data_IF_626172263176
#
_entry.id   IF_626172263176
#
_cell.length_a   1.000
_cell.length_b   1.000
_cell.length_c   1.000
_cell.angle_alpha   90.00
_cell.angle_beta   90.00
_cell.angle_gamma   90.00
#
_symmetry.space_group_name_H-M   'P 1'
#
loop_
_entity.id
_entity.type
_entity.pdbx_description
1 polymer ?
#
# COMPACT_ATOMS: atom_id res chain seq x y z
N UNK A 1 -12.99 -15.56 6.47
CA UNK A 1 -12.36 -14.31 6.62
C UNK A 1 -11.45 -14.23 5.83
N UNK A 2 -10.84 -13.14 5.21
CA UNK A 2 -10.00 -13.20 4.38
C UNK A 2 -8.45 -13.34 5.07
N UNK A 3 -7.78 -13.95 4.26
CA UNK A 3 -6.37 -14.18 4.86
C UNK A 3 -5.94 -14.67 6.01
N UNK A 4 -7.36 -15.68 6.19
CA UNK A 4 -6.96 -16.98 7.30
C UNK A 4 -5.35 -17.63 7.48
N UNK A 5 -4.36 -17.67 8.67
CA UNK A 5 -3.62 -18.35 7.85
C UNK A 5 -2.20 -17.16 7.21
N UNK A 6 -2.70 -16.35 7.09
CA UNK A 6 -1.45 -15.50 6.19
C UNK A 6 -0.33 -15.01 7.76
N UNK A 7 0.80 -14.61 7.89
CA UNK A 7 1.61 -14.26 8.34
C UNK A 7 1.22 -13.09 9.16
N UNK A 8 0.95 -12.14 8.13
CA UNK A 8 0.29 -10.27 8.41
C UNK A 8 -0.51 -10.42 9.43
N UNK A 9 -1.38 -11.64 8.85
CA UNK A 9 -2.82 -11.44 10.24
C UNK A 9 -2.24 -11.27 11.49
N UNK A 10 -1.22 -11.35 12.12
CA UNK A 10 -0.71 -11.24 13.67
C UNK A 10 -0.80 -9.38 13.75
N UNK A 11 -0.27 -8.61 12.93
CA UNK A 11 0.24 -7.51 13.09
C UNK A 11 -0.67 -7.04 12.49
N UNK A 12 -2.16 -7.17 11.87
CA UNK A 12 -3.37 -6.36 11.66
C UNK A 12 -3.92 -5.93 12.75
N UNK A 13 -3.75 -6.26 13.93
CA UNK A 13 -4.18 -5.59 15.45
C UNK A 13 -3.89 -4.77 15.53
N UNK A 14 -1.96 -4.33 15.37
CA UNK A 14 -0.99 -3.19 15.54
C UNK A 14 -1.40 -1.66 14.26
N UNK A 15 -1.80 -2.49 13.44
CA UNK A 15 -1.96 -1.48 12.04
C UNK A 15 -2.91 -0.46 12.78
N UNK A 16 -4.06 -1.70 13.35
CA UNK A 16 -5.67 -1.09 12.88
C UNK A 16 -5.62 -0.35 14.29
N UNK A 17 -5.08 -0.57 15.48
CA UNK A 17 -4.76 -0.06 16.82
C UNK A 17 -3.90 2.36 16.17
N UNK A 18 -3.18 1.64 15.46
CA UNK A 18 -2.05 2.89 14.94
C UNK A 18 -2.88 3.77 13.88
N UNK A 19 -3.93 3.20 13.20
CA UNK A 19 -4.90 4.07 12.19
C UNK A 19 -6.02 4.62 13.01
N UNK A 20 -6.58 3.84 14.26
CA UNK A 20 -7.49 4.34 15.13
C UNK A 20 -7.30 5.65 15.91
N UNK A 21 -6.24 5.21 16.07
CA UNK A 21 -5.37 6.51 17.06
C UNK A 21 -4.97 8.00 16.48
N UNK A 22 -4.33 8.17 14.83
CA UNK A 22 -4.30 8.98 14.10
C UNK A 22 -5.91 9.64 13.54
N UNK A 23 -6.88 9.20 13.81
CA UNK A 23 -7.79 9.59 12.91
C UNK A 23 -8.18 8.95 11.50
N UNK A 24 -9.03 10.07 10.86
CA UNK A 24 -9.16 9.82 9.22
C UNK A 24 -7.99 10.01 8.57
N UNK A 25 -7.21 10.97 8.88
CA UNK A 25 -5.99 11.08 7.76
C UNK A 25 -4.83 10.48 8.82
N UNK A 26 -4.83 9.24 9.23
CA UNK A 26 -4.02 8.58 9.69
C UNK A 26 -2.58 8.21 8.56
N UNK A 27 -1.55 7.79 8.96
CA UNK A 27 -0.22 7.65 8.46
C UNK A 27 -0.07 6.31 9.16
N UNK A 28 0.64 5.54 8.38
CA UNK A 28 1.25 4.30 8.67
C UNK A 28 2.65 3.65 7.78
N UNK A 29 3.37 3.04 8.16
CA UNK A 29 4.51 2.44 7.36
C UNK A 29 4.25 0.98 8.06
N UNK A 30 4.50 -0.04 6.90
CA UNK A 30 4.24 -1.31 7.04
C UNK A 30 4.93 -1.73 6.68
N UNK A 31 6.32 -2.57 6.97
CA UNK A 31 7.43 -3.16 6.96
C UNK A 31 6.90 -4.82 7.28
N UNK A 32 7.37 -5.40 6.21
CA UNK A 32 6.84 -7.57 5.76
C UNK A 32 7.41 -7.45 4.59
N UNK A 33 8.07 -8.85 5.17
CA UNK A 33 8.90 -9.76 3.98
C UNK A 33 8.09 -9.74 2.97
N UNK A 34 8.03 -10.48 1.95
CA UNK A 34 7.19 -11.08 0.50
C UNK A 34 6.42 -11.80 1.06
N UNK A 35 5.15 -12.52 0.61
CA UNK A 35 4.56 -13.18 0.94
C UNK A 35 4.11 -13.29 2.28
N UNK A 36 4.09 -12.59 3.18
CA UNK A 36 3.60 -12.50 4.35
C UNK A 36 1.57 -12.05 4.51
N UNK A 37 1.33 -11.82 3.02
CA UNK A 37 -0.08 -11.31 2.89
C UNK A 37 -0.55 -9.76 2.94
N UNK A 38 0.87 -9.04 3.32
CA UNK A 38 0.42 -7.79 3.04
C UNK A 38 -0.71 -7.13 2.34
N UNK A 39 -0.18 -6.92 1.01
CA UNK A 39 -1.02 -6.79 0.00
C UNK A 39 -2.57 -7.13 -0.42
N UNK A 40 -2.99 -8.40 0.56
CA UNK A 40 -4.02 -8.80 0.64
C UNK A 40 -5.67 -8.66 1.87
N UNK A 41 -4.10 -8.32 3.21
CA UNK A 41 -5.26 -8.02 4.01
C UNK A 41 -4.78 -6.43 4.51
N UNK A 42 -4.07 -5.49 4.23
CA UNK A 42 -4.08 -3.68 4.37
C UNK A 42 -5.41 -3.57 3.86
N UNK A 43 -5.64 -3.76 2.26
CA UNK A 43 -6.73 -3.09 1.64
C UNK A 43 -8.15 -3.39 2.21
N UNK A 44 -8.53 -4.43 2.71
CA UNK A 44 -9.49 -4.45 3.29
C UNK A 44 -9.54 -3.89 4.98
N UNK A 45 -8.78 -4.24 5.47
CA UNK A 45 -8.74 -3.15 6.61
C UNK A 45 -8.97 -1.75 6.66
N UNK A 46 -7.88 -1.02 5.75
CA UNK A 46 -8.72 0.55 5.59
C UNK A 46 -10.19 0.36 4.95
N UNK A 47 -10.49 -0.28 4.19
CA UNK A 47 -11.91 -0.25 3.77
C UNK A 47 -12.82 -0.58 4.90
N UNK A 48 -12.75 -1.46 6.06
CA UNK A 48 -13.62 -1.32 6.97
C UNK A 48 -13.14 -0.37 7.92
N UNK A 49 -11.99 0.01 7.96
CA UNK A 49 -12.41 1.82 9.45
C UNK A 49 -12.89 2.91 8.74
N UNK A 50 -12.39 3.12 7.06
CA UNK A 50 -13.34 3.85 5.85
C UNK A 50 -14.58 3.85 6.39
N UNK A 51 -15.23 2.55 6.44
CA UNK A 51 -16.54 2.24 6.25
C UNK A 51 -17.30 2.68 7.99
N UNK A 52 -16.50 2.94 8.67
CA UNK A 52 -17.36 3.10 9.82
C UNK A 52 -17.19 4.65 10.10
N UNK A 53 -16.32 5.56 9.48
CA UNK A 53 -16.23 7.09 9.46
C UNK A 53 -17.14 7.50 8.77
N UNK A 54 -17.60 7.53 7.48
CA UNK A 54 -18.00 8.66 6.96
C UNK A 54 -19.33 7.74 5.94
N UNK A 55 -20.66 8.59 6.08
CA UNK A 55 -21.90 7.26 5.09
C UNK A 55 -22.08 7.55 4.19
N UNK A 56 -20.93 7.47 3.37
CA UNK A 56 -20.65 6.04 2.37
C UNK A 56 -20.02 5.29 2.09
N UNK A 57 -20.01 4.66 0.40
CA UNK A 57 -18.98 3.63 0.11
C UNK A 57 -17.59 4.16 0.37
N UNK A 58 -16.85 3.29 0.73
CA UNK A 58 -15.14 3.59 0.96
C UNK A 58 -14.83 3.32 0.16
N UNK A 59 -13.46 4.48 -0.70
CA UNK A 59 -12.57 4.07 -1.89
C UNK A 59 -11.39 3.93 -1.56
N UNK A 60 -10.77 3.16 -1.57
CA UNK A 60 -9.20 2.94 -0.66
C UNK A 60 -8.76 2.20 -2.69
N UNK A 61 -7.42 3.51 -2.88
CA UNK A 61 -6.27 3.06 -4.00
C UNK A 61 -5.45 2.86 -3.73
N UNK A 62 -4.80 1.29 -4.11
CA UNK A 62 -3.98 0.83 -3.62
C UNK A 62 -2.83 0.53 -5.33
N UNK A 63 -1.36 1.42 -5.15
CA UNK A 63 -0.38 1.48 -5.90
C UNK A 63 0.34 -0.21 -6.10
N UNK A 64 0.55 -0.72 -7.27
CA UNK A 64 1.30 -1.84 -7.73
C UNK A 64 2.60 -1.23 -9.10
N UNK A 65 3.60 -1.48 -8.29
CA UNK A 65 4.93 -1.02 -9.60
C UNK A 65 4.36 -1.73 -10.94
N UNK A 66 4.16 -2.85 -10.77
CA UNK A 66 4.04 -3.37 -12.38
C UNK A 66 2.83 -3.86 -12.63
N UNK A 67 2.64 -3.56 -13.85
CA UNK A 67 1.09 -3.98 -14.26
C UNK A 67 0.14 -5.15 -14.28
N UNK A 68 1.24 -6.23 -14.63
CA UNK A 68 0.77 -7.63 -13.58
C UNK A 68 0.59 -7.67 -12.74
N UNK A 69 1.21 -7.38 -11.47
CA UNK A 69 1.00 -7.34 -10.11
C UNK A 69 -0.21 -6.48 -9.34
N UNK A 70 -0.95 -5.53 -10.35
CA UNK A 70 -1.62 -4.84 -10.23
C UNK A 70 -3.38 -6.12 -10.68
N UNK A 71 -3.20 -6.32 -11.74
CA UNK A 71 -4.06 -7.29 -11.75
C UNK A 71 -3.95 -8.26 -10.90
N UNK A 72 -2.58 -9.07 -10.82
CA UNK A 72 -3.06 -10.51 -9.89
C UNK A 72 -3.59 -9.62 -8.65
N UNK A 73 -3.10 -9.24 -7.57
CA UNK A 73 -3.54 -8.58 -6.71
C UNK A 73 -5.37 -8.44 -6.56
N UNK A 74 -5.54 -7.75 -7.49
CA UNK A 74 -7.15 -7.24 -7.97
C UNK A 74 -7.77 -8.70 -7.91
N UNK A 75 -7.06 -10.02 -8.46
CA UNK A 75 -8.05 -10.93 -9.02
C UNK A 75 -8.30 -11.92 -7.92
N UNK A 76 -6.65 -11.99 -6.97
CA UNK A 76 -6.63 -12.66 -6.15
C UNK A 76 -7.78 -12.19 -4.90
N UNK A 77 -7.12 -11.11 -4.43
CA UNK A 77 -8.60 -10.43 -3.29
C UNK A 77 -9.95 -10.08 -3.79
N UNK A 78 -10.48 -10.42 -4.99
CA UNK A 78 -11.86 -10.43 -5.37
C UNK A 78 -12.40 -12.31 -5.44
N UNK A 79 -11.47 -13.22 -5.55
CA UNK A 79 -11.97 -14.27 -5.57
C UNK A 79 -11.72 -14.48 -3.87
N UNK A 80 -11.02 -14.06 -3.16
CA UNK A 80 -10.72 -14.29 -1.70
C UNK A 80 -12.35 -13.63 -0.42
N UNK A 81 -12.32 -12.15 -1.83
CA UNK A 81 -13.72 -11.50 -1.24
C UNK A 81 -15.20 -12.58 -1.69
N UNK A 82 -15.26 -13.38 -2.58
CA UNK A 82 -16.42 -13.88 -2.88
C UNK A 82 -16.69 -13.09 -4.42
N UNK A 83 -16.04 -11.91 -5.12
CA UNK A 83 -17.05 -10.98 -5.66
C UNK A 83 -16.46 -11.11 -7.22
N UNK A 84 -17.13 -10.95 -7.88
CA UNK A 84 -16.55 -10.26 -9.40
C UNK A 84 -15.50 -9.68 -9.12
N UNK A 85 -14.64 -9.67 -10.35
CA UNK A 85 -13.93 -9.00 -10.00
C UNK A 85 -14.47 -7.35 -10.88
N UNK A 86 -14.26 -6.35 -10.68
CA UNK A 86 -14.67 -5.12 -11.11
C UNK A 86 -16.19 -4.52 -10.12
N UNK A 87 -16.56 -5.51 -9.28
CA UNK A 87 -17.77 -5.27 -8.61
C UNK A 87 -16.98 -4.79 -7.46
N UNK A 88 -16.26 -5.29 -6.71
CA UNK A 88 -16.05 -4.92 -5.01
C UNK A 88 -14.44 -4.44 -5.00
N UNK A 89 -13.64 -5.12 -5.72
CA UNK A 89 -12.20 -5.09 -6.20
C UNK A 89 -12.03 -4.82 -7.60
N UNK A 90 -11.49 -3.98 -7.95
CA UNK A 90 -10.77 -3.60 -9.03
C UNK A 90 -9.76 -3.35 -9.42
N UNK A 91 -9.46 -2.85 -10.69
CA UNK A 91 -7.77 -2.30 -11.20
C UNK A 91 -8.03 -1.64 -12.49
N UNK A 92 -7.21 -0.64 -12.45
CA UNK A 92 -6.78 0.24 -13.27
C UNK A 92 -5.09 0.19 -13.30
N UNK A 93 -5.33 -0.31 -14.67
CA UNK A 93 -3.89 -0.12 -15.60
C UNK A 93 -3.72 0.90 -16.74
N UNK A 94 -2.67 0.88 -17.28
CA UNK A 94 -2.77 2.09 -18.48
C UNK A 94 -3.55 0.89 -20.05
N UNK A 95 -4.51 1.57 -20.70
CA UNK A 95 -4.68 0.53 -21.38
C UNK A 95 -6.06 -0.13 -21.21
N UNK A 96 -5.91 -0.75 -19.40
CA UNK A 96 -7.25 -1.42 -18.81
C UNK A 96 -7.81 -1.12 -17.82
N UNK A 97 -8.86 -0.99 -17.80
CA UNK A 97 -9.78 -1.15 -16.40
C UNK A 97 -10.87 -2.16 -16.15
N UNK A 98 -10.72 -2.42 -14.77
CA UNK A 98 -11.43 -3.71 -14.55
C UNK A 98 -12.40 -3.20 -13.12
N UNK A 99 -13.33 -2.09 -13.85
CA UNK A 99 -13.64 -1.32 -12.17
C UNK A 99 -15.21 -1.25 -12.00
N UNK A 100 -16.21 -0.69 -11.23
CA UNK A 100 -17.65 -0.57 -11.34
C UNK A 100 -18.02 0.67 -10.26
N UNK A 101 -19.54 1.10 -10.33
CA UNK A 101 -19.64 1.57 -9.43
C UNK A 101 -19.17 1.50 -8.18
N UNK A 102 -19.39 0.08 -8.11
CA UNK A 102 -19.35 -0.66 -6.12
C UNK A 102 -17.67 -0.96 -6.15
N UNK A 103 -16.98 -0.48 -7.02
CA UNK A 103 -15.42 -0.28 -6.10
C UNK A 103 -15.36 0.23 -5.21
N UNK A 104 -14.96 -0.90 -4.28
CA UNK A 104 -14.17 -0.03 -2.99
C UNK A 104 -12.61 -0.16 -2.80
N UNK A 105 -12.15 -1.25 -3.50
CA UNK A 105 -10.90 -1.42 -3.53
C UNK A 105 -10.35 -1.47 -4.96
N UNK A 106 -9.54 -0.37 -5.39
CA UNK A 106 -8.95 -0.45 -6.97
C UNK A 106 -7.05 -0.69 -6.69
N UNK A 107 -7.17 -1.38 -7.84
CA UNK A 107 -5.21 -1.58 -7.75
C UNK A 107 -5.15 -0.78 -9.03
N UNK A 108 -3.87 -0.05 -8.58
CA UNK A 108 -3.50 0.80 -10.00
C UNK A 108 -2.60 0.76 -10.17
N UNK A 109 -1.24 1.02 -10.50
CA UNK A 109 0.43 1.59 -11.41
C UNK A 109 0.27 3.43 -10.90
N UNK A 110 1.42 3.16 -10.48
CA UNK A 110 1.94 4.41 -9.69
C UNK A 110 1.57 5.59 -10.70
N UNK A 111 1.87 5.51 -12.30
CA UNK A 111 1.78 6.57 -13.02
C UNK A 111 0.29 6.48 -13.44
N UNK A 112 -1.04 5.86 -12.75
CA UNK A 112 -2.30 5.98 -13.27
C UNK A 112 -2.51 7.15 -12.04
N UNK A 113 -2.15 6.81 -10.76
CA UNK A 113 -2.43 7.45 -9.84
C UNK A 113 -1.82 9.00 -9.65
N UNK A 114 -0.43 9.25 -9.93
CA UNK A 114 -0.25 10.67 -10.88
C UNK A 114 -1.03 11.30 -11.07
N UNK A 115 -1.27 10.79 -12.44
CA UNK A 115 -2.31 11.26 -13.74
C UNK A 115 -3.61 11.60 -12.99
N UNK A 116 -4.13 10.89 -11.59
CA UNK A 116 -5.49 11.53 -10.99
C UNK A 116 -5.00 12.72 -10.53
N UNK A 117 -4.26 12.25 -9.51
CA UNK A 117 -3.61 13.77 -8.82
C UNK A 117 -3.16 14.89 -9.39
N UNK A 118 -3.23 15.01 -10.97
CA UNK A 118 -2.76 15.95 -11.11
C UNK A 118 -3.70 16.57 -12.01
N UNK A 119 -5.21 15.51 -12.83
CA UNK A 119 -6.20 15.88 -12.75
C UNK A 119 -7.22 16.73 -11.73
N UNK A 120 -7.13 16.32 -9.96
CA UNK A 120 -7.95 16.31 -9.20
C UNK A 120 -6.53 16.30 -8.15
N UNK A 121 -6.11 17.07 -7.36
CA UNK A 121 -4.88 17.27 -6.53
C UNK A 121 -5.86 17.01 -5.39
N UNK A 122 -7.32 16.88 -4.81
CA UNK A 122 -7.62 16.66 -3.55
C UNK A 122 -8.11 14.98 -3.52
N UNK A 123 -7.64 14.61 -4.93
CA UNK A 123 -8.28 13.18 -4.19
C UNK A 123 -10.02 12.99 -4.01
N UNK A 124 -11.19 13.57 -4.26
CA UNK A 124 -11.68 13.74 -4.00
C UNK A 124 -12.71 12.24 -4.27
N UNK A 125 -13.64 12.12 -2.89
CA UNK A 125 -14.10 10.91 -2.94
C UNK A 125 -12.63 9.68 -3.03
N UNK A 126 -12.12 10.02 -2.53
CA UNK A 126 -10.98 8.77 -2.03
C UNK A 126 -10.44 9.20 -0.59
N UNK A 127 -10.78 8.04 0.04
CA UNK A 127 -10.54 7.78 1.72
C UNK A 127 -9.44 8.10 2.16
N UNK A 128 -8.54 6.44 1.30
CA UNK A 128 -7.21 6.06 1.61
C UNK A 128 -6.28 5.77 0.30
N UNK A 129 -4.71 5.93 1.04
CA UNK A 129 -3.90 5.16 -0.59
C UNK A 129 -3.17 4.56 0.38
N UNK A 130 -2.36 3.11 -0.47
CA UNK A 130 -1.83 2.94 -0.37
C UNK A 130 -0.75 2.11 -1.07
N UNK A 131 0.69 2.97 -0.80
CA UNK A 131 1.81 3.01 -1.69
C UNK A 131 2.02 0.85 -1.24
N UNK A 132 2.24 0.20 -1.96
CA UNK A 132 2.61 -0.77 -1.82
C UNK A 132 4.53 -1.34 -2.72
N UNK A 133 4.93 -1.93 -1.96
CA UNK A 133 6.59 -1.67 -2.87
C UNK A 133 7.27 -0.70 -2.66
N UNK A 134 6.98 0.41 -1.98
CA UNK A 134 8.11 1.26 -2.08
C UNK A 134 9.11 1.30 -1.71
N UNK A 135 10.01 0.29 -1.95
CA UNK A 135 11.57 -0.33 -1.77
C UNK A 135 11.55 -0.37 -3.48
N UNK A 136 10.73 -0.91 -3.76
CA UNK A 136 11.47 -1.05 -5.68
C UNK A 136 11.65 0.44 -5.99
N UNK A 137 10.98 1.59 -5.56
CA UNK A 137 12.31 2.89 -5.57
C UNK A 137 11.80 3.29 -7.05
N UNK A 138 11.08 4.29 -7.41
CA UNK A 138 10.85 4.84 -8.95
C UNK A 138 10.39 6.13 -8.75
N UNK A 139 10.61 6.46 -9.81
CA UNK A 139 10.54 8.38 -10.26
C UNK A 139 9.50 8.27 -9.54
N UNK A 140 8.09 7.56 -10.21
CA UNK A 140 6.46 7.85 -10.09
C UNK A 140 6.29 7.57 -8.70
N UNK A 141 6.85 6.79 -8.11
CA UNK A 141 6.25 5.90 -6.91
C UNK A 141 6.87 7.35 -5.42
N UNK A 142 8.26 7.76 -5.92
CA UNK A 142 8.88 8.79 -5.36
C UNK A 142 8.11 10.12 -5.43
N UNK A 143 7.84 10.77 -6.50
CA UNK A 143 7.13 11.77 -6.73
C UNK A 143 5.48 11.97 -5.82
N UNK A 144 5.20 10.29 -6.31
CA UNK A 144 3.32 10.32 -5.47
C UNK A 144 3.87 10.26 -3.69
N UNK A 145 4.99 9.68 -3.26
CA UNK A 145 5.14 10.58 -2.31
C UNK A 145 5.11 12.12 -1.16
N UNK A 146 5.98 12.57 -2.72
CA UNK A 146 6.20 13.87 -1.64
C UNK A 146 4.40 14.40 -2.41
N UNK A 147 3.50 14.36 -3.58
CA UNK A 147 2.21 14.81 -3.45
C UNK A 147 1.31 14.29 -2.40
N UNK A 148 1.48 12.71 -2.10
CA UNK A 148 0.12 12.62 -1.31
C UNK A 148 0.69 13.49 0.24
N UNK A 149 1.92 13.73 0.95
CA UNK A 149 2.58 14.21 1.54
C UNK A 149 1.62 15.59 2.03
N UNK A 150 1.77 16.56 0.59
CA UNK A 150 1.39 17.69 -0.13
C UNK A 150 -0.53 17.80 0.01
N UNK A 151 -0.92 16.59 -0.42
CA UNK A 151 -2.66 16.66 -0.37
C UNK A 151 -2.52 16.19 1.10
N UNK A 152 -2.14 15.24 1.82
CA UNK A 152 -2.48 15.19 3.43
C UNK A 152 -2.60 16.52 4.20
N UNK A 153 -1.61 17.72 3.79
CA UNK A 153 -1.53 18.64 5.04
C UNK A 153 -3.03 19.71 4.05
N UNK A 154 -3.12 19.63 2.89
CA UNK A 154 -4.68 20.04 2.39
C UNK A 154 -5.88 19.58 2.84
N UNK A 155 -5.75 18.18 3.13
CA UNK A 155 -6.87 17.20 3.48
C UNK A 155 -6.94 16.45 4.66
N UNK A 156 -7.24 16.68 5.96
CA UNK A 156 -6.64 15.97 7.04
C UNK A 156 -7.48 14.73 6.92
N UNK A 157 -8.10 14.53 6.29
CA UNK A 157 -8.96 13.25 6.21
C UNK A 157 -8.53 11.95 4.84
N UNK A 158 -7.55 12.03 4.61
CA UNK A 158 -6.90 11.46 3.54
C UNK A 158 -6.08 10.45 4.22
N UNK A 159 -5.91 8.98 4.68
CA UNK A 159 -5.52 7.96 5.25
C UNK A 159 -3.67 7.90 4.03
N UNK A 160 -2.76 7.47 4.74
CA UNK A 160 -1.61 7.05 3.68
C UNK A 160 -1.05 6.04 4.59
N UNK A 161 -1.05 4.66 3.62
CA UNK A 161 -0.37 3.77 4.23
C UNK A 161 0.79 3.39 3.29
N UNK A 162 2.24 3.04 3.33
CA UNK A 162 3.12 2.76 2.85
C UNK A 162 3.31 1.55 3.29
N UNK A 163 3.83 0.20 2.58
CA UNK A 163 4.43 -1.00 2.49
C UNK A 163 5.66 -1.38 1.95
N UNK A 164 6.13 -1.47 2.81
CA UNK A 164 7.93 -2.15 2.16
C UNK A 164 8.67 -3.40 2.51
N UNK A 165 9.22 -3.62 1.91
CA UNK A 165 9.48 -5.27 2.50
C UNK A 165 11.12 -5.02 3.00
N UNK A 166 11.59 -4.08 3.00
CA UNK A 166 13.42 -3.97 3.45
C UNK A 166 12.97 -2.95 4.78
N UNK A 167 14.10 -3.03 5.12
CA UNK A 167 14.55 -1.77 6.25
C UNK A 167 14.30 -0.49 5.83
N UNK A 168 13.85 -0.03 4.90
CA UNK A 168 13.85 1.88 4.69
C UNK A 168 12.34 2.28 5.29
N UNK A 169 11.29 1.40 6.50
CA UNK A 169 10.47 1.88 6.73
C UNK A 169 10.66 3.30 7.71
N UNK A 170 11.57 3.51 8.49
CA UNK A 170 11.72 4.68 9.36
C UNK A 170 11.69 5.92 8.13
N UNK A 171 12.41 5.56 7.31
CA UNK A 171 12.48 6.88 6.38
C UNK A 171 11.34 7.54 5.91
N UNK A 172 10.52 6.45 5.41
CA UNK A 172 8.83 6.42 4.92
C UNK A 172 8.38 6.93 6.18
N UNK A 173 8.51 6.49 7.20
CA UNK A 173 7.74 6.99 8.47
C UNK A 173 8.15 8.29 8.74
N UNK A 174 9.23 9.23 8.05
CA UNK A 174 9.36 10.67 8.82
C UNK A 174 9.07 11.07 7.42
N UNK A 175 8.53 10.60 6.03
CA UNK A 175 8.28 11.13 5.41
C UNK A 175 7.48 11.57 5.19
N UNK A 176 6.13 10.54 5.63
CA UNK A 176 5.10 10.18 5.64
C UNK A 176 4.07 10.65 7.03
N UNK A 177 4.80 10.88 8.01
CA UNK A 177 4.58 11.12 9.65
C UNK A 177 3.96 13.32 9.52
N UNK A 178 4.95 13.84 8.94
CA UNK A 178 4.93 15.11 9.29
C UNK A 178 3.89 16.07 8.52
N UNK A 179 2.99 15.35 8.26
CA UNK A 179 1.47 16.28 7.55
C UNK A 179 0.48 16.31 8.46
N UNK A 180 0.60 17.42 9.45
CA UNK A 180 -0.24 17.97 10.36
C UNK A 180 -0.25 19.51 10.22
N UNK A 181 -0.71 19.72 9.25
CA UNK A 181 -1.09 21.24 9.41
C UNK A 181 -2.41 21.68 9.64
N UNK A 182 -2.86 22.23 10.63
CA UNK A 182 -4.41 22.43 10.75
C UNK A 182 -5.12 22.22 12.40
N UNK A 183 -5.36 22.85 12.91
CA UNK A 183 -5.85 23.13 14.26
C UNK A 183 -5.59 21.94 15.64
N UNK A 184 -5.05 21.96 16.39
CA UNK A 184 -4.89 22.44 17.95
C UNK A 184 -3.60 23.22 18.56
N UNK A 185 -3.10 24.07 18.77
CA UNK A 185 -2.45 24.20 19.64
C UNK A 185 -2.83 24.14 21.33
N UNK A 186 -2.66 23.42 20.94
CA UNK A 186 -3.42 22.59 22.83
C UNK A 186 -2.30 21.30 22.86
N UNK A 187 -1.48 21.41 23.31
CA UNK A 187 -0.44 20.17 24.30
C UNK A 187 -0.24 19.31 22.88
N UNK A 188 1.68 19.59 23.12
CA UNK A 188 2.30 18.11 22.66
C UNK A 188 1.93 17.10 21.74
N UNK A 189 1.48 17.82 20.69
CA UNK A 189 1.85 16.59 19.34
C UNK A 189 2.80 17.32 18.49
N UNK A 190 3.67 17.23 18.47
CA UNK A 190 4.79 17.62 17.81
C UNK A 190 4.93 16.46 16.44
N UNK A 191 4.51 17.11 15.39
CA UNK A 191 4.45 15.89 14.32
C UNK A 191 5.61 15.07 13.97
N UNK A 192 5.64 14.18 14.68
CA UNK A 192 6.25 12.87 14.56
C UNK A 192 6.43 12.20 13.67
N UNK A 193 7.24 11.09 12.88
CA UNK A 193 7.35 10.00 12.21
C UNK A 193 6.31 9.21 12.58
N UNK A 194 5.26 8.71 11.08
CA UNK A 194 4.25 7.97 11.02
C UNK A 194 5.00 6.36 11.88
N UNK A 195 3.59 6.09 12.56
CA UNK A 195 3.71 4.34 13.08
C UNK A 195 4.75 3.83 12.19
N UNK A 196 5.54 2.83 12.53
CA UNK A 196 5.92 1.68 11.52
C UNK A 196 5.46 0.39 12.20
N UNK A 197 4.62 -0.45 11.68
CA UNK A 197 4.14 -1.85 11.98
C UNK A 197 5.20 -3.35 11.18
N UNK A 198 5.64 -3.49 12.42
CA UNK A 198 6.46 -4.22 11.44
C UNK A 198 6.04 -5.75 11.56
N UNK A 199 6.41 -6.79 10.86
CA UNK A 199 5.24 -8.14 10.65
C UNK A 199 6.85 -8.51 10.87
N UNK A 200 7.05 -9.29 12.05
CA UNK A 200 8.20 -10.67 12.49
C UNK A 200 7.43 -11.73 11.66
N UNK A 201 8.53 -11.90 10.91
CA UNK A 201 8.49 -13.02 9.86
C UNK A 201 9.89 -14.05 10.08
N UNK A 202 9.39 -15.23 11.03
CA UNK A 202 10.09 -16.46 10.63
C UNK A 202 10.56 -16.53 9.31
N UNK A 203 11.74 -16.06 8.69
CA UNK A 203 12.28 -16.20 7.15
C UNK A 203 12.74 -17.85 7.21
N UNK A 204 12.09 -18.37 6.19
CA UNK A 204 12.22 -19.78 6.08
C UNK A 204 14.08 -19.84 5.77
N UNK A 205 14.43 -20.97 6.25
CA UNK A 205 15.86 -21.49 5.83
C UNK A 205 16.38 -21.19 4.16
N UNK A 206 16.80 -20.32 3.67
CA UNK A 206 17.26 -20.17 3.01
C UNK A 206 18.41 -20.75 2.36
N UNK A 207 18.55 -22.28 1.49
CA UNK A 207 19.66 -22.93 1.27
C UNK A 207 20.07 -22.19 -0.15
N UNK A 208 20.68 -21.07 -0.15
CA UNK A 208 21.39 -20.56 -1.64
C UNK A 208 22.87 -21.93 -1.98
N UNK A 209 21.99 -23.14 -2.84
CA UNK A 209 23.16 -23.57 -3.70
C UNK A 209 23.62 -22.68 -4.97
N UNK A 210 25.09 -22.37 -4.94
CA UNK A 210 25.83 -21.68 -5.73
C UNK A 210 26.41 -22.84 -7.00
N UNK A 211 25.42 -23.25 -7.65
CA UNK A 211 25.70 -24.18 -9.70
C UNK A 211 26.37 -23.04 -9.64
N UNK A 212 28.12 -23.59 -9.75
CA UNK A 212 29.10 -23.19 -10.44
C UNK A 212 29.03 -23.79 -12.20
N UNK A 213 28.59 -22.90 -13.02
CA UNK A 213 28.07 -23.51 -14.42
C UNK A 213 29.21 -23.11 -15.07
N UNK A 214 30.36 -24.15 -14.75
CA UNK A 214 31.40 -24.15 -15.61
C UNK A 214 31.51 -23.89 -17.44
N UNK A 215 32.02 -22.68 -17.80
CA UNK A 215 31.85 -22.59 -19.03
C UNK A 215 32.38 -23.36 -20.08
N UNK A 216 31.74 -24.28 -20.77
CA UNK A 216 31.96 -25.13 -21.65
C UNK A 216 33.35 -24.85 -22.47
N UNK A 217 35.08 -25.56 -22.32
CA UNK A 217 36.22 -25.18 -22.86
C UNK A 217 35.37 -25.56 -23.96
N UNK A 218 35.92 -24.25 -24.87
CA UNK A 218 36.00 -24.31 -26.75
C UNK A 218 37.51 -25.40 -26.48
N UNK A 219 37.56 -26.48 -27.09
CA UNK A 219 38.32 -27.14 -27.64
C UNK A 219 38.78 -25.99 -29.01
N UNK A 220 39.44 -25.82 -28.44
CA UNK A 220 40.29 -25.27 -30.29
C UNK A 220 40.61 -26.68 -31.19
N UNK A 221 40.36 -26.84 -32.02
CA UNK A 221 40.34 -27.63 -33.30
C UNK A 221 41.53 -27.21 -34.10
N UNK A 222 42.53 -27.98 -33.99
CA UNK A 222 43.47 -27.76 -34.68
C UNK A 222 43.71 -27.62 -36.29
#
# INVERSE_FOLDING_TARGET
VIGAGLTFAESLGALAAALRAGGAGASAVVQAPPGTGKTTLVPPLLANLAAGGRGGRPRIVVTQPRRVAARAAARRLAALDGTRLGDRVGYTVRGERQTGPGTVIEFVTPGILLRRLLADPGLEGTDAVILDEVHERGLETDLLVGMLTEVRQLRGDLALVAMSATLDAPRFAALIGEARIGESASGNDDGGPAPVIDCPSALFPLDLSLIHISEPTRQAEI
#
